data_IF_479148983574
#
_entry.id   IF_479148983574
#
_cell.length_a   1.000
_cell.length_b   1.000
_cell.length_c   1.000
_cell.angle_alpha   90.00
_cell.angle_beta   90.00
_cell.angle_gamma   90.00
#
_symmetry.space_group_name_H-M   'P 1'
#
loop_
_entity.id
_entity.type
_entity.pdbx_description
1 polymer ?
#
# COMPACT_ATOMS: atom_id res chain seq x y z
N UNK A 1 26.17 -19.47 -9.07
CA UNK A 1 25.01 -20.10 -7.71
C UNK A 1 23.99 -18.33 -7.77
N UNK A 2 23.08 -18.85 -8.14
CA UNK A 2 21.68 -17.68 -8.29
C UNK A 2 21.32 -17.43 -6.59
N UNK A 3 21.71 -16.33 -6.69
CA UNK A 3 21.30 -15.79 -5.16
C UNK A 3 19.71 -15.95 -5.17
N UNK A 4 19.12 -16.61 -4.07
CA UNK A 4 17.83 -17.16 -3.66
C UNK A 4 17.58 -15.21 -3.26
N UNK A 5 16.57 -14.34 -4.66
CA UNK A 5 16.32 -13.36 -3.32
C UNK A 5 15.48 -13.37 -2.43
N UNK A 6 15.32 -13.32 -0.90
CA UNK A 6 14.65 -13.47 0.19
C UNK A 6 13.49 -12.00 -0.33
N UNK A 7 12.63 -12.40 -0.67
CA UNK A 7 11.70 -11.39 -0.68
C UNK A 7 11.09 -11.20 1.13
N UNK A 8 11.79 -10.20 1.31
CA UNK A 8 10.83 -9.58 2.80
C UNK A 8 9.41 -9.05 2.75
N UNK A 9 8.64 -9.35 3.59
CA UNK A 9 7.53 -8.81 3.56
C UNK A 9 7.75 -7.60 4.22
N UNK A 10 7.55 -6.49 3.17
CA UNK A 10 7.15 -5.01 3.81
C UNK A 10 5.78 -5.01 4.16
N UNK A 11 5.53 -4.17 5.08
CA UNK A 11 4.77 -3.15 5.60
C UNK A 11 5.00 -1.75 4.56
N UNK A 12 3.44 -1.45 4.20
CA UNK A 12 3.00 -0.37 3.77
C UNK A 12 3.87 1.30 4.04
N UNK A 13 4.74 1.50 3.29
CA UNK A 13 6.01 2.97 4.08
C UNK A 13 5.35 3.78 3.60
N UNK A 14 4.90 4.41 2.16
CA UNK A 14 5.11 5.56 1.88
C UNK A 14 3.40 6.03 2.03
N UNK A 15 3.51 7.51 2.41
CA UNK A 15 2.36 8.63 2.88
C UNK A 15 1.20 8.45 1.92
N UNK A 16 1.61 8.52 0.50
CA UNK A 16 0.55 7.99 -0.60
C UNK A 16 -0.08 7.06 -0.66
N UNK A 17 0.58 5.64 -0.46
CA UNK A 17 -0.06 4.39 -0.81
C UNK A 17 -0.98 4.31 0.97
N UNK A 18 -0.63 4.17 2.01
CA UNK A 18 -1.26 4.55 2.72
C UNK A 18 -2.81 5.38 3.04
N UNK A 19 -2.81 7.08 2.46
CA UNK A 19 -3.45 7.77 2.70
C UNK A 19 -4.75 6.92 1.21
N UNK A 20 -3.91 6.67 0.01
CA UNK A 20 -4.93 5.94 -0.79
C UNK A 20 -5.63 4.59 -0.80
N UNK A 21 -5.30 3.81 0.08
CA UNK A 21 -5.06 2.91 0.69
C UNK A 21 -6.49 2.73 1.44
N UNK A 22 -5.93 3.53 2.84
CA UNK A 22 -7.46 4.05 3.48
C UNK A 22 -8.55 4.54 2.97
N UNK A 23 -8.42 5.51 2.18
CA UNK A 23 -9.83 5.99 1.68
C UNK A 23 -10.17 5.02 0.68
N UNK A 24 -9.38 4.28 0.15
CA UNK A 24 -9.59 3.11 -0.54
C UNK A 24 -11.26 2.18 0.31
N UNK A 25 -10.07 1.92 1.27
CA UNK A 25 -10.89 0.68 2.31
C UNK A 25 -11.98 1.21 2.95
N UNK A 26 -12.08 2.54 2.72
CA UNK A 26 -13.15 3.30 3.73
C UNK A 26 -14.45 3.12 2.69
N UNK A 27 -14.14 3.27 0.92
CA UNK A 27 -15.19 3.75 0.30
C UNK A 27 -16.18 2.16 -0.13
N UNK A 28 -14.80 1.74 -0.05
CA UNK A 28 -15.62 0.12 -0.26
C UNK A 28 -16.66 -0.51 0.94
N UNK A 29 -16.71 -0.28 1.47
CA UNK A 29 -17.30 -0.70 2.84
C UNK A 29 -17.57 -2.22 3.17
N UNK A 30 -18.66 -3.12 2.75
CA UNK A 30 -18.29 -4.52 2.87
C UNK A 30 -18.33 -4.68 1.50
N UNK A 31 -18.40 -4.24 0.58
CA UNK A 31 -17.80 -4.57 -0.52
C UNK A 31 -16.62 -4.94 -1.25
N UNK A 32 -16.14 -6.21 -2.14
CA UNK A 32 -15.06 -6.09 -2.35
C UNK A 32 -13.89 -5.58 -3.27
N UNK A 33 -14.42 -4.68 -3.63
CA UNK A 33 -13.89 -3.72 -4.28
C UNK A 33 -14.98 -2.35 -4.38
N UNK A 34 -14.72 -0.61 -4.33
CA UNK A 34 -15.65 0.46 -4.84
C UNK A 34 -15.74 0.44 -6.13
N UNK A 35 -16.99 1.35 -6.85
CA UNK A 35 -17.41 1.82 -7.86
C UNK A 35 -16.48 2.61 -8.04
N UNK A 36 -16.32 2.80 -9.35
CA UNK A 36 -15.31 4.31 -9.67
C UNK A 36 -15.89 5.46 -9.96
N UNK A 37 -17.34 5.19 -9.97
CA UNK A 37 -18.30 6.49 -9.48
C UNK A 37 -18.34 7.24 -7.86
N UNK A 38 -17.61 6.05 -7.17
CA UNK A 38 -17.67 6.34 -5.60
C UNK A 38 -16.12 7.40 -5.16
N UNK A 39 -15.22 7.15 -6.25
CA UNK A 39 -14.12 8.26 -6.18
C UNK A 39 -14.17 9.72 -6.51
N UNK A 40 -13.60 10.27 -5.40
CA UNK A 40 -13.96 11.69 -5.28
C UNK A 40 -12.47 11.83 -5.08
N UNK A 41 -12.16 12.61 -6.14
CA UNK A 41 -10.34 12.70 -6.02
C UNK A 41 -10.19 14.02 -5.03
N UNK A 42 -11.45 14.99 -4.85
CA UNK A 42 -10.68 16.12 -3.84
C UNK A 42 -10.71 15.45 -2.34
N UNK A 43 -11.27 14.55 -1.85
CA UNK A 43 -10.41 13.60 -0.19
C UNK A 43 -8.91 12.75 -0.65
N UNK A 44 -8.30 13.20 -1.49
CA UNK A 44 -7.02 12.02 -1.61
C UNK A 44 -5.98 13.16 -2.36
N UNK A 45 -6.35 14.59 -2.16
CA UNK A 45 -5.75 15.90 -3.44
C UNK A 45 -3.80 15.55 -2.68
N UNK A 46 -3.57 15.17 -1.66
CA UNK A 46 -1.79 15.31 -1.48
C UNK A 46 -1.17 13.69 -1.45
N UNK A 47 -2.58 12.86 -2.33
CA UNK A 47 -2.04 11.65 -2.77
C UNK A 47 -2.36 11.77 -4.32
N UNK A 48 -2.66 12.21 -4.80
CA UNK A 48 -3.55 12.55 -6.12
C UNK A 48 -1.91 12.29 -7.09
N UNK A 49 -1.10 13.39 -6.88
CA UNK A 49 0.24 13.68 -8.08
C UNK A 49 0.49 12.14 -7.25
N UNK A 50 0.69 11.05 -7.00
CA UNK A 50 1.56 9.62 -7.10
C UNK A 50 0.13 8.74 -7.41
N UNK A 51 -1.19 9.17 -7.95
CA UNK A 51 -1.86 8.11 -7.68
C UNK A 51 -2.21 8.03 -9.52
N UNK A 52 -2.51 6.35 -9.98
CA UNK A 52 -2.88 6.76 -11.33
C UNK A 52 -3.85 5.77 -11.55
N UNK A 53 -5.11 5.26 -12.28
CA UNK A 53 -6.04 4.29 -12.72
C UNK A 53 -5.09 3.84 -14.09
N UNK A 54 -5.03 2.45 -13.59
CA UNK A 54 -5.39 1.52 -14.54
C UNK A 54 -6.22 0.92 -15.35
N UNK A 55 -6.61 0.83 -17.33
CA UNK A 55 -7.60 0.47 -17.45
C UNK A 55 -7.02 -0.70 -18.75
N UNK A 56 -7.89 -1.99 -18.57
CA UNK A 56 -7.54 -2.99 -19.45
C UNK A 56 -8.36 -2.39 -20.75
N UNK A 57 -7.30 -2.46 -22.00
CA UNK A 57 -7.31 -2.11 -23.26
C UNK A 57 -8.13 -3.25 -23.88
N UNK A 58 -7.96 -2.74 -25.50
CA UNK A 58 -8.95 -3.56 -26.50
C UNK A 58 -7.61 -4.74 -26.86
N UNK A 59 -6.89 -4.90 -26.28
CA UNK A 59 -5.58 -5.99 -26.78
C UNK A 59 -5.17 -6.18 -25.05
N UNK A 60 -6.30 -5.97 -24.23
CA UNK A 60 -6.49 -7.13 -22.91
C UNK A 60 -4.76 -6.90 -22.36
N UNK A 61 -4.65 -5.47 -21.81
CA UNK A 61 -3.37 -5.08 -21.56
C UNK A 61 -3.48 -4.18 -20.47
N UNK A 62 -3.44 -3.69 -19.65
CA UNK A 62 -3.58 -2.88 -18.28
C UNK A 62 -2.53 -1.13 -19.11
N UNK A 63 -3.42 -0.68 -19.41
CA UNK A 63 -2.70 1.16 -19.94
C UNK A 63 -2.97 2.18 -18.73
N UNK A 64 -2.08 2.89 -19.10
CA UNK A 64 -2.14 4.05 -17.78
C UNK A 64 -3.63 4.81 -18.13
N UNK A 65 -5.02 5.00 -18.16
CA UNK A 65 -5.80 5.96 -18.47
C UNK A 65 -5.55 7.17 -17.73
N UNK A 66 -5.07 7.42 -16.10
CA UNK A 66 -4.76 8.07 -15.46
C UNK A 66 -3.70 8.45 -14.88
N UNK A 67 -2.39 9.23 -14.87
CA UNK A 67 -0.81 8.79 -14.03
C UNK A 67 -1.28 10.28 -13.44
N UNK A 68 -0.56 10.61 -11.97
CA UNK A 68 -0.12 11.59 -11.06
C UNK A 68 0.75 12.55 -11.82
N UNK A 69 1.11 14.02 -11.69
CA UNK A 69 2.36 14.42 -12.36
C UNK A 69 3.50 14.39 -11.38
N UNK A 70 3.75 13.29 -10.58
CA UNK A 70 4.68 12.72 -9.92
C UNK A 70 5.15 11.49 -10.75
N UNK A 71 4.38 10.93 -11.19
CA UNK A 71 4.64 9.92 -11.50
C UNK A 71 4.78 10.23 -13.29
N UNK A 72 4.28 11.06 -13.84
CA UNK A 72 5.31 11.42 -15.27
C UNK A 72 6.28 12.16 -14.98
N UNK A 73 7.07 12.52 -14.10
CA UNK A 73 7.83 13.21 -14.07
C UNK A 73 8.80 12.43 -13.63
N UNK A 74 8.80 11.27 -12.72
CA UNK A 74 9.59 10.09 -12.71
C UNK A 74 9.99 9.33 -13.81
N UNK A 75 9.21 9.38 -14.58
CA UNK A 75 9.18 8.76 -15.85
C UNK A 75 10.21 10.00 -17.27
N UNK A 76 10.00 10.83 -16.55
CA UNK A 76 10.38 12.55 -17.16
C UNK A 76 9.41 12.01 -18.80
N UNK A 77 8.16 11.38 -18.56
CA UNK A 77 7.63 11.45 -19.56
C UNK A 77 5.77 11.26 -19.56
N UNK A 78 4.68 11.81 -20.36
CA UNK A 78 2.91 11.13 -20.09
C UNK A 78 3.38 9.91 -20.28
N UNK A 79 2.38 9.70 -19.00
CA UNK A 79 2.00 7.99 -18.77
C UNK A 79 1.03 7.63 -19.83
N UNK A 80 -0.17 8.72 -19.74
CA UNK A 80 -0.96 8.32 -20.47
C UNK A 80 -1.03 7.16 -21.61
N UNK A 81 -2.17 6.21 -21.92
CA UNK A 81 -2.09 5.63 -22.36
C UNK A 81 -0.80 4.66 -23.02
N UNK A 82 0.03 4.32 -22.11
CA UNK A 82 1.40 3.56 -22.08
C UNK A 82 0.84 2.15 -21.15
N UNK A 83 1.45 1.19 -21.63
CA UNK A 83 1.37 0.20 -21.28
C UNK A 83 1.78 -0.07 -19.81
N UNK A 84 1.23 -0.26 -18.70
CA UNK A 84 2.19 -0.92 -17.29
C UNK A 84 2.94 -2.39 -17.14
N UNK A 85 2.53 -2.91 -18.02
CA UNK A 85 3.43 -3.94 -17.97
C UNK A 85 5.01 -3.96 -18.88
N UNK A 86 5.07 -2.93 -19.27
CA UNK A 86 6.13 -2.87 -20.67
C UNK A 86 7.27 -1.29 -19.44
N UNK A 87 6.65 -1.42 -18.49
CA UNK A 87 7.21 -0.61 -17.71
C UNK A 87 8.62 -1.65 -16.66
N UNK A 88 8.09 -2.99 -16.76
CA UNK A 88 8.85 -3.77 -16.15
C UNK A 88 9.60 -4.65 -16.78
N UNK A 89 11.11 -5.15 -16.15
CA UNK A 89 11.77 -6.35 -16.91
C UNK A 89 11.15 -7.21 -17.18
N UNK A 90 11.67 -8.11 -18.17
CA UNK A 90 11.21 -9.48 -18.82
C UNK A 90 11.36 -10.58 -18.01
N UNK A 91 12.05 -10.48 -16.79
CA UNK A 91 12.67 -11.24 -15.93
C UNK A 91 11.14 -11.32 -14.59
N UNK A 92 10.11 -10.25 -14.73
CA UNK A 92 9.14 -9.94 -13.52
C UNK A 92 7.87 -9.80 -14.61
N UNK A 93 8.03 -10.36 -15.62
CA UNK A 93 6.58 -9.97 -16.19
C UNK A 93 6.05 -10.94 -15.76
N UNK A 94 5.97 -12.47 -15.36
CA UNK A 94 5.30 -13.29 -15.20
C UNK A 94 4.42 -13.24 -13.56
N UNK A 95 5.60 -12.43 -12.90
CA UNK A 95 5.10 -12.16 -11.31
C UNK A 95 4.20 -10.67 -11.42
N UNK A 96 4.25 -9.88 -12.31
CA UNK A 96 3.63 -8.93 -12.60
C UNK A 96 1.98 -9.08 -12.83
N UNK A 97 2.07 -10.44 -14.28
CA UNK A 97 0.84 -10.50 -14.49
C UNK A 97 -0.07 -11.60 -13.41
N UNK A 98 0.72 -12.09 -12.60
CA UNK A 98 0.50 -13.13 -11.35
C UNK A 98 -0.78 -12.12 -10.21
N UNK A 99 0.75 -11.18 -10.23
CA UNK A 99 -0.18 -10.12 -9.19
C UNK A 99 -1.37 -9.14 -9.96
N UNK A 100 -1.40 -8.70 -11.18
CA UNK A 100 -2.43 -8.04 -12.05
C UNK A 100 -3.75 -9.05 -11.82
N UNK A 101 -3.80 -10.61 -12.19
CA UNK A 101 -4.72 -11.68 -12.12
C UNK A 101 -5.43 -11.26 -10.17
N UNK A 102 -4.36 -11.48 -9.38
CA UNK A 102 -5.02 -11.43 -8.13
C UNK A 102 -5.15 -10.32 -7.58
N UNK A 103 -5.36 -8.74 -7.63
CA UNK A 103 -5.70 -8.01 -7.62
C UNK A 103 -7.34 -7.95 -8.34
N UNK A 104 -7.30 -8.57 -9.56
CA UNK A 104 -8.30 -8.54 -10.50
C UNK A 104 -9.69 -9.07 -10.14
N UNK A 105 -9.47 -10.13 -9.93
CA UNK A 105 -10.32 -11.56 -10.48
C UNK A 105 -10.53 -11.99 -8.51
N UNK A 106 -9.75 -12.00 -7.82
CA UNK A 106 -9.76 -12.71 -6.50
C UNK A 106 -9.92 -11.17 -5.45
N UNK A 107 -9.73 -10.08 -6.05
CA UNK A 107 -9.91 -8.42 -5.12
C UNK A 107 -9.00 -8.54 -4.00
N UNK A 108 -7.79 -8.76 -4.59
CA UNK A 108 -6.06 -8.64 -3.33
C UNK A 108 -5.89 -7.02 -3.48
N UNK A 109 -5.42 -7.13 -2.69
CA UNK A 109 -5.09 -5.52 -2.45
C UNK A 109 -3.41 -5.46 -3.02
N UNK A 110 -2.53 -5.58 -4.05
CA UNK A 110 -0.71 -5.75 -4.08
C UNK A 110 -0.01 -4.50 -3.44
N UNK A 111 0.41 -4.63 -2.71
CA UNK A 111 2.37 -4.09 -2.98
C UNK A 111 3.21 -4.46 -2.56
N UNK A 112 3.90 -3.36 -4.12
CA UNK A 112 4.87 -3.99 -4.71
C UNK A 112 6.28 -2.68 -4.29
N UNK A 113 7.03 -3.30 -3.77
CA UNK A 113 8.85 -2.16 -3.71
C UNK A 113 9.43 -2.99 -4.91
N UNK A 114 9.74 -1.72 -5.71
CA UNK A 114 11.03 -2.35 -6.84
C UNK A 114 11.79 -0.97 -6.65
N UNK A 115 12.96 -1.65 -7.68
CA UNK A 115 14.18 -0.60 -8.16
C UNK A 115 13.84 0.10 -9.46
N UNK A 116 14.02 0.99 -9.58
CA UNK A 116 13.88 1.88 -11.04
C UNK A 116 15.09 2.08 -11.20
N UNK A 117 15.83 1.70 -12.34
CA UNK A 117 17.35 2.15 -12.98
C UNK A 117 17.09 3.56 -14.43
N UNK A 118 17.83 3.89 -14.49
CA UNK A 118 18.23 4.90 -15.38
C UNK A 118 19.40 4.62 -15.96
N UNK A 119 19.60 5.34 -17.66
CA UNK A 119 20.38 4.96 -18.75
C UNK A 119 21.80 4.88 -18.08
N UNK A 120 22.11 5.75 -17.19
CA UNK A 120 23.80 5.90 -16.40
C UNK A 120 23.60 5.01 -15.03
N UNK A 121 22.94 3.59 -15.08
CA UNK A 121 22.86 3.11 -13.58
C UNK A 121 22.28 3.58 -12.75
N UNK A 122 22.07 4.45 -12.19
CA UNK A 122 21.35 5.16 -11.09
C UNK A 122 20.20 4.43 -10.82
N UNK A 123 19.96 4.21 -9.52
CA UNK A 123 18.54 3.47 -9.13
C UNK A 123 18.13 4.39 -7.77
N UNK A 124 16.71 3.69 -7.57
CA UNK A 124 16.19 4.77 -6.77
C UNK A 124 14.82 3.42 -6.45
N UNK A 125 14.54 3.58 -5.22
CA UNK A 125 13.87 2.72 -4.63
C UNK A 125 12.03 2.99 -4.86
N UNK A 126 11.31 2.65 -5.35
CA UNK A 126 9.95 2.99 -5.61
C UNK A 126 8.89 1.75 -4.45
N UNK A 127 7.85 2.22 -3.79
CA UNK A 127 6.63 1.32 -3.64
C UNK A 127 5.37 1.69 -4.06
N UNK A 128 4.70 0.67 -4.87
CA UNK A 128 3.43 1.17 -5.79
C UNK A 128 2.36 0.01 -4.98
N UNK A 129 1.40 0.91 -4.82
CA UNK A 129 0.23 -0.58 -4.53
C UNK A 129 -0.74 -0.47 -5.48
N UNK A 130 -1.48 -1.84 -5.55
CA UNK A 130 -2.60 -1.68 -6.61
C UNK A 130 -3.64 -2.47 -6.01
N UNK A 131 -4.75 -1.79 -6.60
CA UNK A 131 -6.10 -1.88 -5.88
C UNK A 131 -6.95 -2.26 -7.09
N UNK A 132 -7.90 -3.19 -6.62
CA UNK A 132 -8.91 -3.16 -7.47
C UNK A 132 -10.23 -2.13 -7.53
N UNK A 133 -10.46 -1.82 -8.76
CA UNK A 133 -11.81 -0.80 -8.91
C UNK A 133 -13.09 -1.01 -9.96
N UNK A 134 -14.06 -1.30 -9.10
CA UNK A 134 -15.23 -1.98 -10.13
C UNK A 134 -15.53 -0.46 -10.75
N UNK A 135 -15.74 -0.99 -12.45
CA UNK A 135 -16.54 -0.28 -13.27
C UNK A 135 -17.42 -0.89 -14.41
N UNK A 136 -18.52 -0.32 -14.42
CA UNK A 136 -19.83 -0.80 -15.08
C UNK A 136 -20.34 -2.48 -14.46
N UNK A 137 -19.68 -2.82 -13.34
CA UNK A 137 -20.36 -4.17 -12.53
C UNK A 137 -19.04 -4.86 -12.70
N UNK A 138 -18.08 -4.31 -13.75
CA UNK A 138 -16.72 -5.34 -13.59
C UNK A 138 -15.48 -4.76 -12.77
N UNK A 139 -15.15 -5.51 -12.32
CA UNK A 139 -13.64 -5.31 -11.57
C UNK A 139 -12.25 -6.19 -12.46
N UNK A 140 -12.66 -6.61 -13.03
CA UNK A 140 -11.46 -6.60 -14.14
C UNK A 140 -10.91 -5.49 -15.32
N UNK A 141 -11.34 -4.76 -15.48
CA UNK A 141 -11.08 -3.37 -16.32
C UNK A 141 -10.47 -2.28 -15.78
N UNK A 142 -10.30 -1.94 -14.84
CA UNK A 142 -9.98 -0.87 -13.85
C UNK A 142 -8.90 -0.88 -12.48
N UNK A 143 -7.88 -0.93 -12.10
CA UNK A 143 -7.08 -0.66 -11.21
C UNK A 143 -6.63 0.37 -10.83
N UNK A 144 -6.79 0.53 -9.52
CA UNK A 144 -6.30 1.93 -8.56
C UNK A 144 -5.33 1.67 -8.19
N UNK A 145 -4.56 2.77 -8.33
CA UNK A 145 -2.78 2.36 -7.55
C UNK A 145 -2.19 3.69 -7.30
N UNK A 146 -0.71 4.31 -6.58
CA UNK A 146 -0.04 5.04 -5.84
C UNK A 146 1.16 4.41 -6.19
N UNK A 147 1.96 5.30 -6.55
CA UNK A 147 3.41 4.76 -6.69
C UNK A 147 4.18 5.89 -6.55
N UNK A 148 5.18 6.12 -5.62
CA UNK A 148 6.01 6.82 -5.08
C UNK A 148 7.30 6.34 -4.93
N UNK A 149 8.59 7.31 -5.26
CA UNK A 149 10.04 6.96 -4.35
C UNK A 149 10.10 6.96 -2.78
N UNK A 150 10.66 5.75 -2.49
CA UNK A 150 11.14 5.81 -1.11
C UNK A 150 12.13 6.83 -0.81
N UNK A 151 12.55 7.09 -1.47
CA UNK A 151 13.85 8.36 -1.71
C UNK A 151 13.91 9.06 -2.83
N UNK A 152 13.78 10.55 -2.74
CA UNK A 152 14.10 11.63 -3.92
C UNK A 152 14.89 12.13 -4.12
N UNK A 153 16.26 11.32 -4.57
CA UNK A 153 17.67 11.89 -5.43
C UNK A 153 17.41 12.98 -6.14
N UNK A 154 17.78 14.15 -5.97
CA UNK A 154 17.92 15.48 -7.04
C UNK A 154 18.03 14.92 -8.38
N UNK A 155 17.63 13.80 -8.74
CA UNK A 155 18.19 13.52 -10.70
C UNK A 155 16.71 13.24 -10.96
N UNK A 156 15.97 12.22 -9.56
CA UNK A 156 14.79 12.15 -9.95
C UNK A 156 13.66 13.01 -10.62
N UNK A 157 13.57 12.72 -11.92
CA UNK A 157 12.79 13.91 -12.45
C UNK A 157 13.84 14.67 -13.62
N UNK A 158 14.79 14.15 -14.01
CA UNK A 158 16.10 14.80 -14.62
C UNK A 158 16.00 13.72 -15.85
N UNK A 159 16.48 12.67 -15.22
CA UNK A 159 16.83 10.92 -16.06
C UNK A 159 15.18 10.58 -15.58
N UNK A 160 14.98 9.92 -16.94
CA UNK A 160 13.81 8.81 -16.94
C UNK A 160 14.61 7.25 -15.76
N UNK A 161 13.68 7.02 -15.45
CA UNK A 161 13.48 5.72 -15.06
C UNK A 161 12.78 5.15 -16.45
N UNK A 162 14.00 3.85 -17.10
CA UNK A 162 14.08 2.86 -17.71
C UNK A 162 13.46 1.48 -17.91
N UNK A 163 13.75 1.29 -16.79
CA UNK A 163 13.59 -0.30 -16.29
C UNK A 163 13.15 -0.55 -14.70
N UNK A 164 12.56 -1.29 -14.32
CA UNK A 164 11.71 -1.89 -13.02
C UNK A 164 12.16 -2.99 -13.46
N UNK A 165 12.62 -3.65 -11.69
CA UNK A 165 12.61 -4.75 -10.98
C UNK A 165 12.37 -4.90 -9.84
N UNK A 166 11.60 -5.99 -9.62
CA UNK A 166 10.59 -6.00 -8.36
C UNK A 166 11.64 -6.69 -7.25
N UNK A 167 11.90 -5.90 -6.17
CA UNK A 167 12.21 -6.44 -5.13
C UNK A 167 11.73 -6.90 -3.66
N UNK A 168 10.70 -6.79 -3.44
CA UNK A 168 9.07 -7.10 -2.80
C UNK A 168 7.96 -7.18 -2.92
N UNK A 169 7.27 -7.98 -2.83
CA UNK A 169 5.92 -7.70 -3.11
C UNK A 169 4.62 -8.38 -1.84
N UNK A 170 4.13 -7.67 -1.61
CA UNK A 170 3.28 -8.60 -0.41
C UNK A 170 1.35 -8.23 -0.69
N UNK A 171 0.78 -9.38 -0.82
CA UNK A 171 -0.18 -9.68 -1.27
C UNK A 171 -0.83 -9.12 0.07
N UNK A 172 -2.22 -8.70 0.26
CA UNK A 172 -3.03 -8.38 1.42
C UNK A 172 -4.70 -8.42 0.91
N UNK A 173 -5.33 -9.11 1.64
CA UNK A 173 -6.65 -9.61 1.42
C UNK A 173 -7.67 -9.10 2.85
N UNK A 174 -8.18 -7.80 2.02
CA UNK A 174 -8.76 -6.97 2.84
C UNK A 174 -10.14 -7.34 3.68
N UNK A 175 -10.73 -8.55 3.16
CA UNK A 175 -11.97 -9.41 3.77
C UNK A 175 -11.34 -10.33 5.16
N UNK A 176 -10.09 -10.77 4.68
CA UNK A 176 -9.86 -11.79 5.96
C UNK A 176 -9.30 -10.88 6.81
N UNK A 177 -7.96 -9.69 6.80
CA UNK A 177 -7.83 -9.08 7.58
C UNK A 177 -8.90 -9.15 9.30
N UNK A 178 -8.92 -10.16 10.24
CA UNK A 178 -9.34 -10.04 11.39
C UNK A 178 -9.44 -8.49 11.83
N UNK A 179 -10.69 -7.97 12.59
CA UNK A 179 -11.20 -6.96 13.15
C UNK A 179 -9.58 -6.68 14.31
N UNK A 180 -8.85 -7.80 15.13
CA UNK A 180 -7.71 -7.16 15.68
C UNK A 180 -6.70 -6.52 15.19
N UNK A 181 -6.37 -7.61 13.95
CA UNK A 181 -4.97 -6.58 13.60
C UNK A 181 -5.27 -5.22 12.42
N UNK A 182 -6.65 -5.47 12.04
CA UNK A 182 -6.87 -3.66 11.68
C UNK A 182 -6.71 -2.65 12.52
N UNK A 183 -7.70 -2.95 14.00
CA UNK A 183 -7.61 -2.26 15.00
C UNK A 183 -6.01 -1.75 15.83
N UNK A 184 -4.48 -3.09 15.37
CA UNK A 184 -3.25 -2.55 15.86
C UNK A 184 -2.52 -1.82 14.56
N UNK A 185 -3.30 -1.87 13.69
CA UNK A 185 -2.48 -1.65 12.33
C UNK A 185 -2.89 0.32 12.71
N UNK A 186 -4.41 0.43 12.90
CA UNK A 186 -5.13 1.69 13.07
C UNK A 186 -4.81 2.64 14.52
N UNK A 187 -4.67 1.49 15.57
CA UNK A 187 -3.87 2.14 16.75
C UNK A 187 -2.13 2.57 16.49
N UNK A 188 -1.59 2.07 15.88
CA UNK A 188 -0.09 2.30 15.77
C UNK A 188 -0.10 3.61 14.46
N UNK A 189 -0.93 3.39 13.51
CA UNK A 189 -0.51 4.91 12.70
C UNK A 189 -1.33 6.37 13.66
N UNK A 190 -2.36 5.74 14.58
CA UNK A 190 -2.55 7.25 15.49
C UNK A 190 -1.77 7.30 16.72
N UNK A 191 -0.83 6.59 16.82
CA UNK A 191 0.45 6.55 17.59
C UNK A 191 1.62 7.40 17.20
N UNK A 192 1.83 7.36 16.08
CA UNK A 192 2.74 7.73 15.12
C UNK A 192 2.10 9.00 14.97
N UNK A 193 0.91 9.44 14.84
CA UNK A 193 0.56 10.89 14.28
C UNK A 193 0.46 11.94 15.56
N UNK A 194 0.27 11.26 16.87
CA UNK A 194 0.06 11.84 18.19
C UNK A 194 1.58 12.11 18.81
N UNK A 195 2.64 12.03 18.20
CA UNK A 195 4.06 12.33 18.78
C UNK A 195 4.75 13.63 17.84
N UNK A 196 3.81 14.13 16.84
CA UNK A 196 3.50 15.68 16.59
C UNK A 196 2.73 16.29 17.14
N UNK A 197 2.72 16.51 18.67
CA UNK A 197 1.52 17.56 19.10
C UNK A 197 2.01 17.49 20.56
N UNK A 198 2.72 18.17 21.41
CA UNK A 198 2.98 18.76 22.70
C UNK A 198 2.84 18.07 23.89
N UNK A 199 3.97 18.53 24.16
CA UNK A 199 4.86 17.87 25.78
C UNK A 199 3.74 18.71 26.77
N UNK A 200 3.02 17.78 27.83
CA UNK A 200 2.32 17.92 28.47
C UNK A 200 1.82 16.69 29.26
N UNK A 201 2.53 16.22 30.60
CA UNK A 201 2.49 15.32 31.19
C UNK A 201 1.52 16.01 32.52
N UNK A 202 -0.04 15.67 32.94
CA UNK A 202 -0.06 15.77 34.08
C UNK A 202 0.28 14.50 35.25
N UNK A 203 0.76 14.80 36.52
CA UNK A 203 0.98 14.24 37.42
C UNK A 203 -0.15 13.59 37.96
N UNK A 204 -0.33 12.32 38.33
CA UNK A 204 -1.64 12.08 38.85
C UNK A 204 -1.51 11.84 40.49
N UNK A 205 -2.45 12.88 40.81
CA UNK A 205 -2.83 12.86 42.41
C UNK A 205 -4.19 11.69 42.93
N UNK A 206 -3.80 11.10 43.53
CA UNK A 206 -4.56 9.64 44.24
C UNK A 206 -5.36 10.75 44.89
N UNK A 207 -6.74 10.02 44.84
CA UNK A 207 -7.97 10.58 45.27
C UNK A 207 -8.74 9.23 46.14
N UNK A 208 -9.28 8.70 47.17
CA UNK A 208 -9.72 8.12 47.55
C UNK A 208 -11.25 8.57 47.74
N UNK A 209 -11.97 7.37 47.47
CA UNK A 209 -13.50 7.45 47.94
C UNK A 209 -14.06 5.84 47.66
N UNK A 210 -14.51 5.70 49.28
CA UNK A 210 -15.41 4.67 49.01
C UNK A 210 -15.66 3.07 48.78
N UNK A 211 -14.79 2.15 48.82
CA UNK A 211 -15.16 0.81 49.72
C UNK A 211 -15.18 -0.28 48.61
N UNK A 212 -14.63 -0.30 47.29
CA UNK A 212 -14.06 -1.43 46.88
C UNK A 212 -12.52 -1.92 46.31
N UNK A 213 -11.67 -2.64 46.97
CA UNK A 213 -10.61 -3.05 46.78
C UNK A 213 -10.55 -3.53 45.49
N UNK A 214 -10.34 -3.62 44.38
CA UNK A 214 -10.37 -4.50 43.86
C UNK A 214 -8.98 -4.60 43.04
N UNK A 215 -7.90 -5.48 43.23
CA UNK A 215 -6.44 -5.34 42.99
C UNK A 215 -6.54 -7.11 41.92
N UNK A 216 -6.34 -6.51 40.57
CA UNK A 216 -6.01 -7.42 38.97
C UNK A 216 -4.86 -7.07 38.95
N UNK A 217 -3.55 -7.52 39.40
CA UNK A 217 -2.57 -7.93 38.36
C UNK A 217 -2.62 -9.68 38.08
N UNK A 218 -2.30 -10.39 37.44
CA UNK A 218 -1.93 -10.37 36.34
C UNK A 218 -1.61 -12.03 35.07
N UNK A 219 -1.84 -11.82 34.21
CA UNK A 219 -1.29 -12.86 33.20
C UNK A 219 -0.91 -14.10 33.79
N UNK A 220 -1.55 -14.98 33.42
CA UNK A 220 -1.09 -16.60 33.10
C UNK A 220 0.17 -17.27 34.15
N UNK A 221 -0.09 -17.86 35.20
CA UNK A 221 0.80 -19.01 35.45
C UNK A 221 0.09 -20.22 35.30
N UNK A 222 0.49 -21.88 34.86
CA UNK A 222 0.47 -22.73 34.71
C UNK A 222 1.55 -23.97 34.84
N UNK A 223 1.23 -24.43 36.07
CA UNK A 223 2.46 -25.63 36.23
C UNK A 223 1.49 -27.28 36.34
N UNK A 224 2.16 -28.03 35.62
CA UNK A 224 2.16 -29.25 35.54
C UNK A 224 2.32 -29.81 36.64
N UNK A 225 1.45 -30.96 37.71
CA UNK A 225 1.66 -31.82 38.77
C UNK A 225 2.43 -33.53 38.59
N UNK A 226 3.31 -33.34 39.43
CA UNK A 226 4.29 -34.68 39.80
C UNK A 226 3.35 -35.46 40.88
N UNK A 227 3.26 -36.96 39.80
CA UNK A 227 2.27 -38.24 41.04
C UNK A 227 3.02 -38.52 41.74
N UNK A 228 2.31 -38.94 43.20
CA UNK A 228 2.36 -40.34 43.53
C UNK A 228 2.78 -41.52 42.76
#
# INVERSE_FOLDING_TARGET
MPRRLKLRVRTMQMQSTKTLYTYWNTIRGSRSAPDRRDIDPTRIRDALANTFILELDSADQFSFRLAGSHLCTSYCRELKGRSFSALWHDRDSDAMDTLIRAVTEDHAVALVTFQGTTALHTKVSFETILMPLRHNGSTHTRILGAMSAVEEPYWLGVQPILEQRITGLRLIWPDEVPAEESAREVMASVVNDAEYGSSAQPAAMPTTVYGRSARRYAHLAVIDGGRN
#
